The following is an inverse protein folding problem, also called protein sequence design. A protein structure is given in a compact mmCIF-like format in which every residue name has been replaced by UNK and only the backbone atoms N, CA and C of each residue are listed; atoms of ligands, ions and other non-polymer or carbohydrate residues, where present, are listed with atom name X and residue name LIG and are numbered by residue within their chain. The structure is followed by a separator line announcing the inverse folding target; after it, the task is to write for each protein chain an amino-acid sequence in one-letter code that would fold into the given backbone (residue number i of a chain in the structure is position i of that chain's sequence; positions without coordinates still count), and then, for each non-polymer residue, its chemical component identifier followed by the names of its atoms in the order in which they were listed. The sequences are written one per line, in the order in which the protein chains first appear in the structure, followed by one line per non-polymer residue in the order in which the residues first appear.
data_IF_507135738485
#
_entry.id   IF_507135738485
#
_cell.length_a   1.000
_cell.length_b   1.000
_cell.length_c   1.000
_cell.angle_alpha   90.00
_cell.angle_beta   90.00
_cell.angle_gamma   90.00
#
_symmetry.space_group_name_H-M   'P 1'
#
loop_
_entity.id
_entity.type
_entity.pdbx_description
1 polymer ?
#
# COMPACT_ATOMS: atom_id res chain seq x y z
N UNK A 1 18.15 43.90 12.30
CA UNK A 1 16.54 43.16 13.34
C UNK A 1 17.84 41.98 14.16
N UNK A 2 18.27 42.49 15.49
CA UNK A 2 19.12 41.63 16.03
C UNK A 2 18.52 39.84 15.73
N UNK A 3 17.07 39.40 15.70
CA UNK A 3 16.79 38.22 15.27
C UNK A 3 17.24 37.40 14.28
N UNK A 4 17.59 38.17 12.99
CA UNK A 4 18.31 37.82 11.70
C UNK A 4 19.42 37.42 12.15
N UNK A 5 20.59 37.59 12.33
CA UNK A 5 21.65 37.42 12.58
C UNK A 5 21.55 35.98 13.60
N UNK A 6 21.02 36.30 14.27
CA UNK A 6 21.18 34.77 15.61
C UNK A 6 20.58 33.49 14.24
N UNK A 7 19.43 33.64 13.76
CA UNK A 7 18.94 32.80 12.54
C UNK A 7 19.71 32.12 11.93
N UNK A 8 20.44 33.30 11.06
CA UNK A 8 21.35 33.03 10.19
C UNK A 8 22.87 32.29 10.82
N UNK A 9 23.11 32.68 11.99
CA UNK A 9 24.26 31.99 12.73
C UNK A 9 24.49 30.56 12.98
N UNK A 10 22.71 30.05 13.36
CA UNK A 10 22.27 29.03 13.55
C UNK A 10 22.28 27.69 12.53
N UNK A 11 21.61 28.56 11.42
CA UNK A 11 21.34 27.92 10.00
C UNK A 11 22.48 27.37 9.71
N UNK A 12 24.04 28.12 9.81
CA UNK A 12 25.21 27.67 9.52
C UNK A 12 25.77 26.86 10.40
N UNK A 13 25.77 27.38 11.78
CA UNK A 13 26.37 25.94 12.64
C UNK A 13 25.52 24.52 12.23
N UNK A 14 24.55 24.40 11.96
CA UNK A 14 23.79 23.54 11.63
C UNK A 14 24.14 22.43 10.08
N UNK A 15 24.23 23.07 9.27
CA UNK A 15 25.20 22.58 7.99
C UNK A 15 26.67 22.45 8.21
N UNK A 16 26.96 22.82 8.58
CA UNK A 16 28.36 22.35 8.95
C UNK A 16 28.45 21.21 9.55
N UNK A 17 27.78 21.52 11.36
CA UNK A 17 27.57 20.07 11.80
C UNK A 17 27.30 19.03 10.84
N UNK A 18 26.35 19.06 10.13
CA UNK A 18 25.62 17.95 9.19
C UNK A 18 26.84 17.04 7.94
N UNK A 19 27.20 18.23 7.54
CA UNK A 19 28.35 18.06 6.59
C UNK A 19 29.34 17.11 7.42
N UNK A 20 30.15 17.59 8.00
CA UNK A 20 30.92 17.06 8.85
C UNK A 20 30.84 15.47 9.47
N UNK A 21 29.63 15.31 9.83
CA UNK A 21 29.07 13.37 10.18
C UNK A 21 28.95 12.65 9.18
N UNK A 22 28.33 13.23 8.09
CA UNK A 22 28.28 12.56 6.64
C UNK A 22 29.46 12.39 5.88
N UNK A 23 30.29 13.23 6.12
CA UNK A 23 31.67 12.90 5.70
C UNK A 23 32.47 12.28 5.84
N UNK A 24 32.30 11.79 7.84
CA UNK A 24 33.19 11.24 8.92
C UNK A 24 32.52 9.35 8.31
N UNK A 25 31.46 9.59 8.27
CA UNK A 25 30.76 8.57 8.35
C UNK A 25 30.85 7.29 6.73
N UNK A 26 31.17 8.11 5.52
CA UNK A 26 31.49 7.51 4.04
C UNK A 26 32.83 7.21 4.09
N UNK A 27 33.62 8.56 5.09
CA UNK A 27 35.35 7.85 5.31
C UNK A 27 35.65 6.99 6.24
N UNK A 28 34.50 6.27 6.98
CA UNK A 28 34.73 5.05 7.85
C UNK A 28 34.03 3.88 7.34
N UNK A 29 32.95 4.23 6.57
CA UNK A 29 32.68 3.07 5.03
C UNK A 29 33.89 2.62 4.07
N UNK A 30 34.42 3.84 3.62
CA UNK A 30 35.10 3.56 2.38
C UNK A 30 36.67 2.84 3.70
N UNK A 31 36.86 3.00 4.08
CA UNK A 31 37.99 2.54 5.06
C UNK A 31 38.26 0.86 5.58
N UNK A 32 37.24 0.14 4.87
CA UNK A 32 36.87 -1.11 5.12
C UNK A 32 38.43 -2.45 4.02
N UNK A 33 38.94 -2.62 4.70
CA UNK A 33 39.43 -3.57 3.60
C UNK A 33 38.59 -5.20 3.60
N UNK A 34 38.63 -5.53 2.66
CA UNK A 34 37.97 -6.84 2.31
C UNK A 34 38.41 -7.88 3.12
N UNK A 35 37.49 -8.84 3.72
CA UNK A 35 37.40 -9.72 4.02
C UNK A 35 38.12 -11.01 3.63
N UNK A 36 39.21 -11.26 4.64
CA UNK A 36 39.71 -12.63 3.75
C UNK A 36 39.36 -13.63 4.40
N UNK A 37 39.07 -14.70 3.21
CA UNK A 37 38.45 -15.98 3.43
C UNK A 37 39.64 -17.11 3.34
N UNK A 38 39.69 -17.47 4.42
CA UNK A 38 41.32 -18.57 4.16
C UNK A 38 39.92 -20.01 3.88
N UNK A 39 40.69 -20.64 2.46
CA UNK A 39 40.63 -22.02 1.86
C UNK A 39 41.98 -22.69 2.09
N UNK A 40 41.96 -23.75 2.55
CA UNK A 40 43.10 -24.51 2.67
C UNK A 40 43.21 -24.76 0.72
N UNK A 41 44.28 -24.84 0.12
CA UNK A 41 44.31 -25.94 -0.64
C UNK A 41 45.63 -26.98 -0.79
N UNK A 42 45.07 -28.17 -0.74
CA UNK A 42 45.40 -29.25 -0.94
C UNK A 42 44.92 -29.65 -2.32
N UNK A 43 45.98 -30.15 -2.88
CA UNK A 43 46.85 -30.50 -3.95
C UNK A 43 46.96 -31.84 -4.21
N UNK A 44 45.24 -32.78 -4.92
CA UNK A 44 46.02 -34.16 -5.42
C UNK A 44 45.51 -34.09 -6.75
N UNK A 45 47.04 -34.30 -7.91
CA UNK A 45 47.16 -34.86 -9.10
C UNK A 45 45.95 -35.12 -9.98
N UNK A 46 46.02 -34.97 -11.30
CA UNK A 46 45.54 -35.14 -12.19
C UNK A 46 45.42 -36.65 -12.45
N UNK A 47 44.46 -37.23 -13.36
CA UNK A 47 44.43 -37.78 -14.35
C UNK A 47 43.11 -37.96 -15.14
N UNK A 48 43.61 -37.89 -16.34
CA UNK A 48 42.39 -37.63 -17.48
C UNK A 48 41.30 -38.84 -17.57
N UNK A 49 39.93 -38.45 -18.02
CA UNK A 49 39.32 -38.95 -19.24
C UNK A 49 37.64 -38.06 -18.74
N UNK A 50 37.43 -37.77 -20.20
CA UNK A 50 36.44 -36.89 -20.68
C UNK A 50 35.25 -37.66 -20.44
N UNK A 51 34.80 -38.06 -19.83
CA UNK A 51 33.72 -39.23 -19.62
C UNK A 51 32.28 -37.31 -20.06
N UNK A 52 32.09 -37.64 -21.31
CA UNK A 52 30.67 -37.35 -21.25
C UNK A 52 29.67 -37.65 -20.04
N UNK A 53 29.54 -37.00 -18.55
CA UNK A 53 28.69 -37.24 -17.66
C UNK A 53 27.59 -37.05 -18.55
N UNK A 54 26.71 -37.82 -18.80
CA UNK A 54 25.47 -37.91 -19.34
C UNK A 54 23.93 -37.21 -17.56
N UNK A 55 23.31 -36.33 -17.85
CA UNK A 55 22.65 -35.21 -17.44
C UNK A 55 22.92 -35.37 -15.59
N UNK A 56 23.19 -34.31 -15.18
CA UNK A 56 23.20 -34.64 -13.99
C UNK A 56 21.79 -34.30 -14.07
N UNK A 57 20.83 -35.22 -13.69
CA UNK A 57 19.45 -34.65 -12.82
C UNK A 57 19.87 -34.29 -11.72
N UNK A 58 19.30 -32.96 -11.44
CA UNK A 58 19.03 -32.54 -9.93
C UNK A 58 18.34 -33.61 -9.59
N UNK A 59 18.53 -33.55 -8.07
CA UNK A 59 17.47 -34.40 -7.01
C UNK A 59 15.96 -33.79 -7.10
N UNK A 60 15.45 -32.44 -8.17
CA UNK A 60 14.44 -31.75 -8.37
C UNK A 60 13.89 -32.10 -9.71
N UNK A 61 15.19 -32.54 -10.20
CA UNK A 61 14.31 -32.58 -12.07
C UNK A 61 12.66 -33.34 -11.67
N UNK A 62 12.16 -32.67 -12.27
CA UNK A 62 10.56 -33.24 -11.94
C UNK A 62 10.07 -34.06 -12.94
N UNK A 63 9.48 -35.36 -11.76
CA UNK A 63 9.68 -36.38 -12.48
C UNK A 63 8.59 -36.58 -13.63
N UNK A 64 9.11 -36.70 -14.85
CA UNK A 64 8.15 -36.39 -16.06
C UNK A 64 6.84 -37.47 -16.43
N UNK A 65 6.66 -37.93 -15.13
CA UNK A 65 5.53 -38.61 -15.38
C UNK A 65 5.02 -38.54 -13.75
N UNK A 66 5.25 -37.75 -13.40
CA UNK A 66 4.53 -37.02 -11.63
C UNK A 66 3.46 -36.24 -12.52
N UNK A 67 2.07 -36.59 -12.61
CA UNK A 67 0.85 -35.81 -12.67
C UNK A 67 0.89 -34.47 -12.13
N UNK A 68 1.14 -34.84 -10.32
CA UNK A 68 1.13 -33.40 -9.56
C UNK A 68 2.06 -32.41 -9.69
N UNK A 69 3.32 -32.75 -10.17
CA UNK A 69 4.09 -32.05 -11.00
C UNK A 69 3.85 -30.62 -12.03
N UNK A 70 2.63 -30.46 -12.38
CA UNK A 70 2.16 -29.77 -13.28
C UNK A 70 1.40 -28.70 -12.64
N UNK A 71 0.79 -29.36 -11.03
CA UNK A 71 -0.01 -27.74 -10.36
C UNK A 71 0.57 -27.33 -9.58
N UNK A 72 0.61 -25.92 -8.77
CA UNK A 72 1.07 -25.38 -7.74
C UNK A 72 2.66 -25.66 -7.88
N UNK A 73 3.27 -26.13 -8.29
CA UNK A 73 4.75 -26.21 -8.44
C UNK A 73 5.42 -25.48 -7.99
N UNK A 74 4.84 -24.04 -7.88
CA UNK A 74 5.83 -22.70 -6.84
C UNK A 74 5.00 -22.21 -6.22
N UNK A 75 4.00 -22.77 -5.34
CA UNK A 75 3.33 -22.69 -4.43
C UNK A 75 3.75 -23.09 -3.42
N UNK A 76 4.08 -22.15 -2.15
CA UNK A 76 4.85 -22.25 -0.92
C UNK A 76 3.41 -22.57 -0.04
N UNK A 77 2.31 -22.74 0.18
CA UNK A 77 1.23 -22.64 0.77
C UNK A 77 -0.01 -22.10 0.22
N UNK A 78 -0.93 -22.98 0.43
CA UNK A 78 -2.20 -22.31 0.30
C UNK A 78 -3.37 -22.15 1.64
N UNK A 79 -3.67 -20.89 1.90
CA UNK A 79 -4.65 -20.97 3.10
C UNK A 79 -5.96 -20.34 2.65
N UNK A 80 -7.28 -20.29 3.49
CA UNK A 80 -8.24 -20.23 3.54
C UNK A 80 -8.30 -18.68 3.69
N UNK A 81 -9.06 -17.46 3.04
CA UNK A 81 -9.45 -16.33 3.90
C UNK A 81 -10.55 -16.18 4.40
N UNK A 82 -10.30 -15.32 5.53
CA UNK A 82 -12.03 -15.04 6.33
C UNK A 82 -13.04 -14.56 5.07
N UNK A 83 -14.26 -15.23 4.50
CA UNK A 83 -15.00 -14.68 4.16
C UNK A 83 -15.72 -13.16 4.27
N UNK A 84 -15.97 -12.34 3.66
CA UNK A 84 -16.26 -11.21 3.58
C UNK A 84 -18.07 -11.01 4.23
N UNK A 85 -18.84 -12.15 4.46
CA UNK A 85 -19.84 -11.61 5.69
C UNK A 85 -19.69 -11.77 6.88
N UNK A 86 -18.35 -12.88 7.05
CA UNK A 86 -17.99 -13.20 8.44
C UNK A 86 -17.52 -11.56 9.33
N UNK A 87 -16.66 -10.99 8.33
CA UNK A 87 -16.03 -9.73 8.72
C UNK A 87 -17.01 -8.79 8.64
N UNK A 88 -18.57 -8.79 8.17
CA UNK A 88 -19.85 -8.03 8.00
C UNK A 88 -20.33 -8.34 9.47
N UNK A 89 -20.12 -9.35 9.73
CA UNK A 89 -20.65 -9.86 11.20
C UNK A 89 -20.40 -9.45 12.23
N UNK A 90 -18.71 -9.70 11.76
CA UNK A 90 -17.95 -9.40 13.28
C UNK A 90 -17.55 -7.30 13.64
N UNK A 91 -17.61 -6.97 12.69
CA UNK A 91 -17.39 -5.65 12.38
C UNK A 91 -18.90 -5.07 11.76
N UNK A 92 -20.21 -5.48 12.37
CA UNK A 92 -21.47 -4.81 11.98
C UNK A 92 -21.15 -3.22 11.45
N UNK A 93 -21.94 -2.48 10.03
CA UNK A 93 -22.45 -1.29 9.89
C UNK A 93 -23.22 -0.72 10.72
N UNK A 94 -23.23 0.25 11.64
CA UNK A 94 -24.01 0.91 12.49
C UNK A 94 -24.82 2.16 11.52
N UNK A 95 -26.04 2.55 11.98
CA UNK A 95 -26.92 3.44 11.32
C UNK A 95 -25.53 4.66 11.45
N UNK A 96 -24.79 5.58 12.09
CA UNK A 96 -24.14 5.82 12.08
C UNK A 96 -22.74 5.91 10.76
N UNK A 97 -22.43 4.85 11.07
CA UNK A 97 -21.29 4.52 9.83
C UNK A 97 -21.88 4.55 8.16
N UNK A 98 -23.37 3.94 8.06
CA UNK A 98 -23.97 4.31 7.14
C UNK A 98 -24.75 5.36 6.53
N UNK A 99 -24.64 6.57 7.65
CA UNK A 99 -24.84 8.00 7.63
C UNK A 99 -23.55 8.87 6.82
N UNK A 100 -23.05 8.55 7.73
CA UNK A 100 -21.38 9.46 7.34
C UNK A 100 -20.63 8.83 5.80
N UNK A 101 -20.82 7.67 5.16
CA UNK A 101 -20.80 7.03 4.07
C UNK A 101 -21.54 7.89 3.06
N UNK A 102 -22.59 7.18 3.18
CA UNK A 102 -24.15 8.21 2.54
C UNK A 102 -23.55 9.38 2.22
N UNK A 103 -23.93 10.22 3.31
CA UNK A 103 -23.38 11.71 3.33
C UNK A 103 -22.11 12.00 2.37
N UNK A 104 -21.06 11.00 2.55
CA UNK A 104 -19.95 11.65 2.24
C UNK A 104 -19.80 11.54 0.70
N UNK A 105 -20.33 10.19 0.25
CA UNK A 105 -20.92 9.92 -1.17
C UNK A 105 -21.70 10.94 -1.78
N UNK A 106 -22.44 11.43 -1.06
CA UNK A 106 -23.52 12.67 -2.33
C UNK A 106 -22.88 13.71 -1.94
N UNK A 107 -22.29 14.47 -0.92
CA UNK A 107 -21.25 15.59 -0.86
C UNK A 107 -20.30 15.86 -2.19
N UNK A 108 -18.99 14.47 -1.76
CA UNK A 108 -18.72 14.46 -3.22
C UNK A 108 -19.13 14.33 -4.86
N UNK A 109 -20.20 13.65 -4.89
CA UNK A 109 -21.24 13.83 -5.81
C UNK A 109 -21.84 15.52 -6.28
N UNK A 110 -22.70 16.07 -5.44
CA UNK A 110 -22.78 17.06 -5.61
C UNK A 110 -21.23 18.01 -5.45
N UNK A 111 -20.42 18.39 -5.34
CA UNK A 111 -19.14 18.85 -5.33
C UNK A 111 -18.81 18.65 -7.55
N UNK A 112 -18.69 17.23 -7.51
CA UNK A 112 -18.38 17.01 -9.09
C UNK A 112 -19.55 17.24 -9.93
N UNK A 113 -20.76 17.44 -9.63
CA UNK A 113 -22.11 17.94 -10.23
C UNK A 113 -21.62 19.60 -10.68
N UNK A 114 -20.83 20.09 -9.54
CA UNK A 114 -20.94 21.47 -9.96
C UNK A 114 -22.00 21.83 -8.61
N UNK A 115 -22.69 21.65 -8.08
CA UNK A 115 -23.96 21.57 -7.22
C UNK A 115 -23.70 22.18 -5.85
N UNK A 116 -22.81 21.88 -5.37
CA UNK A 116 -21.64 22.30 -4.15
C UNK A 116 -20.47 22.85 -4.46
N UNK A 117 -20.15 23.98 -4.20
CA UNK A 117 -18.59 24.88 -4.54
C UNK A 117 -17.86 24.23 -4.07
N UNK A 118 -18.01 24.02 -2.88
CA UNK A 118 -16.63 23.16 -1.61
C UNK A 118 -15.89 22.44 -2.48
N UNK A 119 -14.42 22.50 -1.68
CA UNK A 119 -13.49 21.87 -2.32
C UNK A 119 -13.06 20.42 -1.95
N UNK A 120 -13.22 19.04 -2.58
CA UNK A 120 -12.64 18.08 -1.87
C UNK A 120 -11.34 17.81 -1.79
N UNK A 121 -11.13 17.72 -0.24
CA UNK A 121 -9.38 17.61 -0.02
C UNK A 121 -9.39 15.92 0.97
N UNK A 122 -8.61 15.38 0.14
CA UNK A 122 -8.28 14.18 0.12
C UNK A 122 -6.98 13.53 1.10
N UNK A 123 -6.85 14.09 2.39
CA UNK A 123 -5.69 13.90 3.31
C UNK A 123 -5.64 13.04 4.29
N UNK A 124 -4.19 12.60 4.23
CA UNK A 124 -3.58 11.82 5.60
C UNK A 124 -2.68 11.02 5.60
N UNK A 125 -2.14 10.36 6.65
CA UNK A 125 -0.93 9.50 6.55
C UNK A 125 -0.48 8.98 4.89
N UNK A 126 0.82 8.54 4.55
CA UNK A 126 1.30 8.22 3.40
C UNK A 126 0.41 6.39 3.18
N UNK A 127 0.60 5.65 4.29
CA UNK A 127 -0.09 4.69 4.37
C UNK A 127 0.00 4.16 5.84
N UNK A 128 -1.11 3.80 6.58
CA UNK A 128 -1.20 3.33 7.97
C UNK A 128 -0.59 2.23 8.52
N UNK A 129 0.20 1.54 8.99
CA UNK A 129 0.82 0.82 9.93
C UNK A 129 0.55 0.67 11.56
N UNK A 130 0.09 1.53 12.31
CA UNK A 130 -0.53 1.70 13.73
C UNK A 130 -1.85 2.02 13.46
N UNK A 131 -3.02 1.47 13.73
CA UNK A 131 -4.65 1.95 14.14
C UNK A 131 -4.44 2.57 14.87
N UNK A 132 -3.72 2.67 16.05
CA UNK A 132 -4.02 3.69 17.46
C UNK A 132 -3.77 5.24 16.85
N UNK A 133 -2.32 5.22 16.35
CA UNK A 133 -1.94 6.82 15.43
C UNK A 133 -3.16 7.18 14.64
N UNK A 134 -3.55 6.28 13.46
CA UNK A 134 -4.58 6.82 12.81
C UNK A 134 -5.50 6.91 12.98
N UNK A 135 -6.30 6.60 14.50
CA UNK A 135 -7.46 6.70 15.14
C UNK A 135 -7.26 8.61 15.47
N UNK A 136 -6.09 8.54 15.97
CA UNK A 136 -6.04 9.65 17.04
C UNK A 136 -5.85 10.92 16.06
N UNK A 137 -5.30 10.61 14.83
CA UNK A 137 -5.12 11.51 13.43
C UNK A 137 -6.74 11.76 12.91
N UNK A 138 -7.20 10.67 13.05
CA UNK A 138 -8.96 11.06 12.63
C UNK A 138 -9.60 11.99 14.02
N UNK A 139 -9.09 11.84 14.57
CA UNK A 139 -9.75 12.65 15.67
C UNK A 139 -9.59 14.28 15.63
N UNK A 140 -8.14 14.53 15.81
CA UNK A 140 -7.74 15.96 15.21
C UNK A 140 -8.36 16.38 13.32
N UNK A 141 -8.22 15.43 12.96
CA UNK A 141 -8.64 15.66 11.65
C UNK A 141 -10.04 16.55 11.58
N UNK A 142 -10.87 15.07 12.30
CA UNK A 142 -12.26 15.66 12.24
C UNK A 142 -12.59 16.93 13.03
N UNK A 143 -11.87 17.44 14.02
CA UNK A 143 -12.26 18.51 14.62
C UNK A 143 -12.04 20.27 13.47
N UNK A 144 -10.79 20.09 12.31
CA UNK A 144 -10.64 20.42 11.87
C UNK A 144 -11.52 20.54 10.42
N UNK A 145 -11.87 19.28 10.32
CA UNK A 145 -13.04 19.35 9.13
C UNK A 145 -14.45 19.92 9.21
N UNK A 146 -15.06 20.22 10.89
CA UNK A 146 -15.96 20.74 11.47
C UNK A 146 -15.82 22.18 11.01
N UNK A 147 -14.63 22.69 11.21
CA UNK A 147 -14.34 24.02 11.36
C UNK A 147 -14.73 24.59 9.90
N UNK A 148 -14.14 23.71 8.93
CA UNK A 148 -14.03 24.15 7.65
C UNK A 148 -15.05 23.49 6.54
N UNK A 149 -15.83 23.17 7.11
CA UNK A 149 -17.44 22.40 6.64
C UNK A 149 -17.80 23.23 5.29
N UNK A 150 -17.98 24.93 5.67
CA UNK A 150 -18.39 25.56 4.79
C UNK A 150 -17.80 25.46 3.49
N UNK A 151 -16.36 26.00 3.20
CA UNK A 151 -15.74 25.68 2.06
C UNK A 151 -15.01 24.74 1.56
N UNK A 152 -15.06 23.56 2.64
CA UNK A 152 -14.12 21.76 2.09
C UNK A 152 -14.82 20.91 2.75
N UNK A 153 -14.59 19.83 1.62
CA UNK A 153 -15.08 18.45 2.19
C UNK A 153 -13.75 17.73 2.14
N UNK A 154 -13.30 17.49 3.49
CA UNK A 154 -12.26 16.88 3.96
C UNK A 154 -12.60 15.49 4.08
N UNK A 155 -12.10 14.58 3.28
CA UNK A 155 -12.21 13.21 3.38
C UNK A 155 -10.97 12.51 3.62
N UNK A 156 -10.51 11.37 5.01
CA UNK A 156 -9.29 11.41 5.65
C UNK A 156 -8.75 9.93 4.41
N UNK A 157 -7.61 10.07 4.23
CA UNK A 157 -7.14 8.87 3.07
C UNK A 157 -6.86 8.17 4.37
N UNK A 158 -7.23 6.87 3.82
CA UNK A 158 -6.79 5.45 4.32
C UNK A 158 -6.30 4.43 3.52
N UNK A 159 -4.70 4.72 3.52
CA UNK A 159 -3.88 3.51 2.61
C UNK A 159 -3.72 2.37 3.80
N UNK A 160 -3.44 1.71 3.58
CA UNK A 160 -3.16 -0.10 3.92
C UNK A 160 -1.94 -0.07 3.80
N UNK A 161 -1.47 -0.10 2.33
CA UNK A 161 -0.29 -0.78 1.61
C UNK A 161 0.50 0.60 1.03
N UNK A 162 1.63 0.19 0.29
CA UNK A 162 2.18 0.63 -0.88
C UNK A 162 2.36 0.76 -2.01
N UNK A 163 2.53 0.53 -3.43
CA UNK A 163 3.01 0.03 -3.97
C UNK A 163 4.55 0.32 -4.58
N UNK A 164 4.94 -0.71 -4.24
CA UNK A 164 6.69 -1.32 -4.45
C UNK A 164 7.24 -2.04 -5.30
N UNK A 165 8.23 -1.90 -6.17
CA UNK A 165 8.81 -2.55 -7.15
C UNK A 165 10.15 -3.69 -6.21
N UNK A 166 10.58 -3.51 -5.17
CA UNK A 166 11.28 -3.96 -4.97
C UNK A 166 11.00 -5.04 -3.18
N UNK A 167 11.89 -5.43 -1.99
CA UNK A 167 11.08 -5.70 -1.01
C UNK A 167 10.90 -4.99 0.24
N UNK A 168 10.07 -5.26 0.50
CA UNK A 168 9.80 -4.45 1.56
C UNK A 168 8.32 -4.83 2.39
N UNK A 169 7.99 -3.76 3.56
CA UNK A 169 6.67 -3.96 3.89
C UNK A 169 5.52 -4.19 3.13
N UNK A 170 4.68 -4.79 3.35
CA UNK A 170 3.67 -5.20 2.47
C UNK A 170 2.16 -4.42 2.53
N UNK A 171 2.33 -4.06 3.47
CA UNK A 171 1.40 -3.38 4.08
C UNK A 171 0.46 -4.22 5.56
N UNK A 172 -0.72 -3.01 6.11
CA UNK A 172 -1.31 -3.68 7.12
C UNK A 172 -2.57 -4.78 7.10
N UNK A 173 -3.16 -4.51 5.92
CA UNK A 173 -3.60 -6.03 5.48
C UNK A 173 -2.84 -7.38 5.49
N UNK A 174 -1.52 -7.45 4.62
CA UNK A 174 -0.72 -8.52 4.45
C UNK A 174 -0.12 -9.01 5.55
N UNK A 175 0.48 -7.56 6.08
CA UNK A 175 1.61 -8.28 6.83
C UNK A 175 1.11 -7.45 8.50
N UNK A 176 0.37 -7.65 9.37
CA UNK A 176 -0.26 -6.79 10.18
C UNK A 176 1.00 -6.48 11.60
N UNK A 177 1.59 -7.77 11.30
CA UNK A 177 2.49 -7.65 12.50
C UNK A 177 3.75 -7.13 12.28
N UNK A 178 4.17 -6.80 11.46
CA UNK A 178 5.37 -6.25 10.57
C UNK A 178 6.58 -7.35 10.87
N UNK A 179 6.46 -8.85 11.09
CA UNK A 179 7.02 -9.49 11.61
C UNK A 179 7.19 -10.53 9.74
N UNK A 180 6.61 -10.37 8.68
CA UNK A 180 6.51 -11.16 7.72
C UNK A 180 5.77 -12.52 7.77
N UNK A 181 5.17 -12.49 8.66
CA UNK A 181 4.25 -14.01 8.93
C UNK A 181 3.21 -14.17 8.05
N UNK A 182 2.64 -12.29 7.55
CA UNK A 182 1.30 -12.70 6.49
C UNK A 182 0.00 -12.84 7.13
N UNK A 183 -0.15 -12.67 8.35
CA UNK A 183 -1.70 -12.87 9.24
C UNK A 183 -2.87 -12.17 8.40
N UNK A 184 -2.80 -12.14 7.36
CA UNK A 184 -4.09 -11.57 6.32
C UNK A 184 -5.65 -11.58 7.02
N UNK A 185 -5.86 -12.39 7.72
CA UNK A 185 -6.81 -12.48 8.65
C UNK A 185 -7.20 -11.86 9.08
N UNK A 186 -5.73 -11.73 10.40
CA UNK A 186 -5.95 -9.98 10.72
C UNK A 186 -5.98 -9.52 10.43
N UNK A 187 -4.94 -8.81 9.47
CA UNK A 187 -5.29 -7.73 8.72
C UNK A 187 -6.42 -7.20 8.34
N UNK A 188 -7.19 -7.90 7.68
CA UNK A 188 -8.47 -7.67 7.48
C UNK A 188 -9.44 -6.91 8.49
N UNK A 189 -9.29 -8.21 9.75
CA UNK A 189 -10.44 -7.54 10.57
C UNK A 189 -9.59 -5.96 11.13
N UNK A 190 -8.50 -5.77 11.31
CA UNK A 190 -7.60 -4.32 11.80
C UNK A 190 -8.30 -3.52 10.86
N UNK A 191 -7.96 -3.44 9.70
CA UNK A 191 -8.32 -3.08 8.82
C UNK A 191 -9.61 -2.64 8.25
N UNK A 192 -10.67 -3.52 8.65
CA UNK A 192 -11.92 -2.97 8.62
C UNK A 192 -12.67 -2.15 9.98
N UNK A 193 -12.10 -2.63 11.50
CA UNK A 193 -12.01 -2.22 12.35
C UNK A 193 -11.53 -0.99 12.32
N UNK A 194 -10.64 -0.41 11.79
CA UNK A 194 -9.68 0.85 12.09
C UNK A 194 -10.61 1.65 11.04
N UNK A 195 -11.69 1.29 10.02
CA UNK A 195 -12.56 2.51 8.75
C UNK A 195 -13.95 2.29 8.99
N UNK A 196 -14.51 1.65 10.09
CA UNK A 196 -15.29 1.39 11.11
C UNK A 196 -15.57 2.55 12.06
N UNK A 197 -14.40 2.85 12.81
CA UNK A 197 -14.05 3.41 13.81
C UNK A 197 -13.87 4.76 13.50
N UNK A 198 -13.25 5.28 12.63
CA UNK A 198 -12.94 6.79 11.77
C UNK A 198 -14.20 7.02 11.09
N UNK A 199 -15.42 5.92 10.65
CA UNK A 199 -16.71 6.67 10.23
C UNK A 199 -17.62 6.42 10.89
N UNK A 200 -17.57 6.05 12.53
CA UNK A 200 -18.02 6.09 13.11
C UNK A 200 -17.56 7.75 14.01
N UNK A 201 -16.70 7.99 13.95
CA UNK A 201 -16.52 9.52 14.21
C UNK A 201 -17.23 10.64 13.17
N UNK A 202 -18.03 10.11 12.67
CA UNK A 202 -18.31 11.18 11.50
C UNK A 202 -17.26 11.52 9.86
N UNK A 203 -16.45 10.98 10.02
CA UNK A 203 -15.64 11.25 9.11
C UNK A 203 -15.41 10.35 8.11
N UNK A 204 -15.72 10.61 6.55
CA UNK A 204 -15.39 9.77 5.30
C UNK A 204 -14.31 9.26 4.75
N UNK A 205 -14.24 8.51 4.65
CA UNK A 205 -12.68 7.79 4.15
C UNK A 205 -12.57 7.86 2.49
N UNK A 206 -11.41 8.22 2.13
CA UNK A 206 -11.20 7.92 0.56
C UNK A 206 -10.01 6.40 0.89
N UNK A 207 -10.17 5.59 0.11
CA UNK A 207 -9.13 4.66 0.23
C UNK A 207 -8.49 4.43 -1.73
N UNK A 208 -7.35 4.57 -1.74
CA UNK A 208 -7.03 4.21 -3.28
C UNK A 208 -6.86 2.63 -3.32
N UNK A 209 -7.25 2.60 -4.57
CA UNK A 209 -7.08 1.29 -5.76
C UNK A 209 -5.62 1.75 -6.42
N UNK A 210 -4.90 1.27 -5.90
CA UNK A 210 -3.55 1.51 -6.66
C UNK A 210 -3.29 1.40 -8.38
N UNK A 211 -2.89 1.94 -9.29
CA UNK A 211 -2.35 1.64 -10.35
C UNK A 211 -3.44 2.63 -11.67
N UNK A 212 -3.38 3.85 -11.68
CA UNK A 212 -3.47 4.56 -13.17
C UNK A 212 -2.79 5.60 -13.16
N UNK A 213 -2.16 5.89 -14.58
CA UNK A 213 -1.60 7.07 -15.38
C UNK A 213 -2.19 7.84 -15.81
N UNK A 214 -2.58 8.99 -16.10
CA UNK A 214 -3.52 9.69 -16.36
C UNK A 214 -4.48 9.79 -17.61
N UNK A 215 -3.74 9.49 -18.36
CA UNK A 215 -4.34 8.71 -19.36
C UNK A 215 -4.77 7.69 -19.91
N UNK A 216 -4.62 6.45 -18.64
CA UNK A 216 -5.32 5.27 -18.57
C UNK A 216 -6.28 5.88 -17.80
N UNK A 217 -6.27 6.85 -16.58
CA UNK A 217 -7.49 7.15 -15.64
C UNK A 217 -8.42 7.81 -16.63
N UNK A 218 -8.71 8.77 -17.84
CA UNK A 218 -9.78 9.16 -18.77
C UNK A 218 -10.44 7.68 -19.40
N UNK A 219 -9.20 6.86 -19.45
CA UNK A 219 -10.29 5.92 -20.15
C UNK A 219 -10.88 5.02 -19.55
N UNK A 220 -10.66 4.71 -17.99
CA UNK A 220 -10.77 4.14 -16.77
C UNK A 220 -12.33 4.71 -16.51
N UNK A 221 -12.38 6.25 -16.45
CA UNK A 221 -13.64 7.18 -15.50
C UNK A 221 -13.74 6.51 -17.19
N UNK A 222 -13.99 6.48 -18.14
CA UNK A 222 -15.15 6.38 -19.76
C UNK A 222 -15.54 5.13 -19.46
N UNK A 223 -14.95 3.79 -19.19
CA UNK A 223 -15.06 2.69 -19.06
C UNK A 223 -15.79 2.14 -18.25
N UNK A 224 -15.48 2.87 -16.88
CA UNK A 224 -16.45 2.39 -15.52
C UNK A 224 -17.81 3.59 -15.73
N UNK A 225 -18.08 3.86 -16.06
CA UNK A 225 -19.56 4.75 -16.70
C UNK A 225 -20.22 3.55 -17.54
N UNK A 226 -19.88 2.17 -18.21
CA UNK A 226 -20.69 1.48 -18.73
C UNK A 226 -21.11 0.28 -17.51
N UNK A 227 -21.98 -0.66 -17.74
CA UNK A 227 -22.27 -2.02 -17.24
C UNK A 227 -21.00 -2.85 -17.96
N UNK A 228 -20.24 -3.40 -16.78
CA UNK A 228 -19.76 -4.84 -16.72
C UNK A 228 -19.69 -5.92 -16.21
N UNK A 229 -19.02 -6.44 -16.81
CA UNK A 229 -19.31 -8.50 -15.56
C UNK A 229 -17.79 -8.77 -15.80
N UNK A 230 -17.08 -9.39 -14.47
CA UNK A 230 -16.00 -9.51 -14.44
C UNK A 230 -16.28 -10.78 -13.29
N UNK A 231 -14.86 -11.33 -13.03
CA UNK A 231 -14.93 -12.60 -12.12
C UNK A 231 -14.29 -12.01 -10.91
N UNK A 232 -15.53 -12.66 -9.93
CA UNK A 232 -15.24 -11.83 -8.19
C UNK A 232 -15.37 -12.61 -7.41
N UNK A 233 -15.62 -12.30 -6.35
CA UNK A 233 -16.01 -13.17 -5.16
C UNK A 233 -17.41 -12.83 -4.35
N UNK A 234 -18.17 -13.98 -4.18
CA UNK A 234 -19.73 -13.69 -3.33
C UNK A 234 -19.25 -13.37 -1.85
N UNK A 235 -20.16 -12.85 -1.42
CA UNK A 235 -20.24 -12.26 0.11
C UNK A 235 -19.56 -13.50 1.30
N UNK A 236 -20.20 -14.89 0.58
CA UNK A 236 -19.50 -16.42 0.92
C UNK A 236 -18.35 -16.39 0.78
N UNK A 237 -17.53 -16.08 0.25
CA UNK A 237 -16.06 -16.85 -0.49
C UNK A 237 -15.57 -17.43 -1.52
N UNK A 238 -16.96 -17.69 -2.01
CA UNK A 238 -17.22 -18.37 -3.48
C UNK A 238 -17.11 -17.46 -4.83
N UNK A 239 -16.27 -18.16 -5.30
CA UNK A 239 -16.14 -17.64 -7.05
C UNK A 239 -17.27 -17.46 -7.63
N UNK A 240 -17.48 -16.05 -8.09
CA UNK A 240 -18.81 -15.57 -8.98
C UNK A 240 -18.36 -14.82 -9.99
N UNK A 241 -19.20 -14.19 -10.99
CA UNK A 241 -19.48 -13.10 -11.53
C UNK A 241 -19.83 -11.93 -10.67
N UNK A 242 -19.89 -11.09 -11.05
CA UNK A 242 -20.19 -10.14 -10.41
C UNK A 242 -20.14 -9.07 -11.85
N UNK A 243 -21.79 -8.00 -11.69
CA UNK A 243 -22.02 -7.40 -12.97
C UNK A 243 -22.32 -6.33 -12.45
N UNK A 244 -21.59 -5.06 -12.87
CA UNK A 244 -22.18 -3.41 -12.12
C UNK A 244 -22.95 -3.04 -13.36
N UNK A 245 -24.17 -1.90 -12.25
CA UNK A 245 -25.27 -1.20 -12.43
C UNK A 245 -24.10 0.05 -13.10
N UNK A 246 -24.71 0.86 -13.93
CA UNK A 246 -24.23 2.03 -13.80
C UNK A 246 -24.10 3.17 -12.55
N UNK A 247 -23.50 3.54 -11.67
CA UNK A 247 -23.15 4.27 -11.03
C UNK A 247 -21.89 5.13 -10.36
N UNK A 248 -21.45 5.76 -11.59
CA UNK A 248 -19.71 6.37 -11.17
C UNK A 248 -20.08 7.93 -11.11
N UNK A 249 -19.58 8.84 -10.47
CA UNK A 249 -19.38 9.95 -10.28
C UNK A 249 -17.93 10.52 -10.16
N UNK A 250 -17.43 10.56 -11.02
CA UNK A 250 -15.73 10.33 -11.30
C UNK A 250 -15.00 11.59 -11.43
N UNK A 251 -13.68 12.19 -11.37
CA UNK A 251 -12.82 13.14 -11.29
C UNK A 251 -11.52 12.63 -11.28
N UNK A 252 -10.77 13.41 -12.22
CA UNK A 252 -9.59 13.05 -12.27
C UNK A 252 -8.50 14.02 -11.16
N UNK A 253 -7.56 12.51 -10.45
CA UNK A 253 -6.39 13.38 -9.33
C UNK A 253 -5.35 13.56 -10.53
N UNK A 254 -4.96 15.14 -10.15
CA UNK A 254 -3.57 14.98 -11.33
C UNK A 254 -2.15 14.63 -9.90
N UNK A 255 -1.28 13.66 -10.62
CA UNK A 255 -0.12 13.50 -9.77
C UNK A 255 1.01 13.93 -10.55
N UNK A 256 1.69 14.74 -10.51
CA UNK A 256 3.12 15.02 -11.70
C UNK A 256 3.56 14.04 -11.58
N UNK A 257 4.16 13.02 -12.80
CA UNK A 257 4.53 12.44 -13.10
C UNK A 257 6.28 13.38 -13.67
N UNK A 258 7.32 13.21 -13.32
CA UNK A 258 8.42 14.08 -13.72
C UNK A 258 8.69 14.28 -15.05
N UNK A 259 8.70 15.72 -15.20
CA UNK A 259 8.56 16.28 -16.51
C UNK A 259 10.14 15.89 -16.80
N UNK A 260 10.30 14.88 -17.08
CA UNK A 260 11.65 15.16 -18.14
C UNK A 260 11.64 15.87 -19.07
N UNK A 261 12.30 16.79 -19.11
CA UNK A 261 13.00 18.00 -20.04
C UNK A 261 13.42 17.09 -21.27
N UNK A 262 12.72 17.64 -22.41
CA UNK A 262 12.99 17.53 -23.98
C UNK A 262 13.46 18.97 -24.58
#
# INVERSE_FOLDING_TARGET
NPYSVVLAISLVAVTVAWGGTVGLLVGMYASRPPATSNTHVENETRNGHRDREGSVSNAGDAKIMDKHALVDVRIGGIRALIPPVCLLEQVPRTVAIARTVNKGRQEVNNILRRVDDRLVVIVGPCSIHDPKAALEYAVKLKALRDTLDKDLLVVMRVYFEKPRTTVGWKGLINDPDIDGTFNINKGLRLARELLSAINELGLPVGALFSDLLVQLAVDAVVSAAHPHSFLGVSSHGLSAIVTTNVHIVDSLSFHSNSSRNA
#
